data_IF_095444185620
#
_entry.id   IF_095444185620
#
_cell.length_a   1.000
_cell.length_b   1.000
_cell.length_c   1.000
_cell.angle_alpha   90.00
_cell.angle_beta   90.00
_cell.angle_gamma   90.00
#
_symmetry.space_group_name_H-M   'P 1'
#
loop_
_entity.id
_entity.type
_entity.pdbx_description
1 polymer ?
#
# COMPACT_ATOMS: atom_id res chain seq x y z
N UNK A 1 27.00 8.34 -16.87
CA UNK A 1 27.60 7.62 -15.28
C UNK A 1 26.96 7.51 -14.35
N UNK A 2 25.62 6.92 -14.49
CA UNK A 2 25.00 7.08 -13.30
C UNK A 2 25.57 6.12 -11.74
N UNK A 3 25.75 7.21 -10.92
CA UNK A 3 25.91 6.40 -9.42
C UNK A 3 24.67 5.69 -9.53
N UNK A 4 25.60 4.25 -9.03
CA UNK A 4 24.43 3.45 -8.30
C UNK A 4 23.93 4.14 -7.08
N UNK A 5 22.50 4.34 -6.75
CA UNK A 5 21.88 4.94 -5.60
C UNK A 5 22.11 3.57 -4.35
N UNK A 6 23.16 3.55 -3.68
CA UNK A 6 23.22 2.57 -2.56
C UNK A 6 22.50 2.03 -1.90
N UNK A 7 21.75 1.26 -1.55
CA UNK A 7 20.67 0.28 -1.21
C UNK A 7 21.17 0.35 0.41
N UNK A 8 20.72 0.94 1.38
CA UNK A 8 21.24 1.12 2.81
C UNK A 8 20.41 0.04 3.19
N UNK A 9 21.60 -1.61 3.59
CA UNK A 9 20.59 -2.38 4.51
C UNK A 9 20.90 -2.03 6.19
N UNK A 10 20.10 -1.35 6.71
CA UNK A 10 20.17 -1.86 8.58
C UNK A 10 20.00 -3.20 9.31
N UNK A 11 21.32 -3.47 8.70
CA UNK A 11 21.67 -4.60 9.72
C UNK A 11 23.39 -4.37 10.52
N UNK A 12 23.24 -4.24 11.95
CA UNK A 12 24.36 -4.16 12.52
C UNK A 12 25.42 -5.43 12.18
N UNK A 13 26.60 -5.34 11.50
CA UNK A 13 27.26 -5.51 11.54
C UNK A 13 27.47 -7.33 11.31
N UNK A 14 28.02 -7.69 10.23
CA UNK A 14 28.74 -8.30 9.46
C UNK A 14 28.49 -8.54 7.90
N UNK A 15 29.70 -8.11 7.21
CA UNK A 15 29.44 -7.40 5.74
C UNK A 15 29.13 -8.97 4.90
N UNK A 16 27.68 -9.45 5.01
CA UNK A 16 27.29 -10.28 4.46
C UNK A 16 26.12 -9.31 3.17
N UNK A 17 25.81 -9.60 2.00
CA UNK A 17 24.95 -8.79 1.45
C UNK A 17 23.94 -9.71 1.46
N UNK A 18 23.09 -8.59 2.34
CA UNK A 18 21.69 -8.95 2.63
C UNK A 18 20.81 -9.57 1.32
N UNK A 19 20.81 -8.83 0.62
CA UNK A 19 19.94 -9.12 -0.87
C UNK A 19 20.10 -11.23 -1.23
N UNK A 20 21.11 -11.62 -0.16
CA UNK A 20 21.23 -13.19 -0.77
C UNK A 20 20.70 -13.79 0.27
N UNK A 21 20.85 -13.35 1.70
CA UNK A 21 20.80 -14.44 2.50
C UNK A 21 19.33 -14.38 2.91
N UNK A 22 18.29 -13.18 2.58
CA UNK A 22 17.45 -12.67 3.43
C UNK A 22 15.69 -13.47 3.02
N UNK A 23 16.10 -14.68 2.49
CA UNK A 23 14.86 -15.49 2.04
C UNK A 23 13.53 -16.04 2.85
N UNK A 24 12.56 -15.59 2.73
CA UNK A 24 11.56 -15.84 3.87
C UNK A 24 11.60 -15.18 4.90
N UNK A 25 12.33 -13.81 5.12
CA UNK A 25 12.28 -12.91 6.38
C UNK A 25 12.12 -11.94 5.53
N UNK A 26 11.36 -10.87 6.71
CA UNK A 26 11.08 -9.37 6.39
C UNK A 26 12.29 -8.51 6.89
N UNK A 27 12.81 -7.91 6.14
CA UNK A 27 13.83 -7.15 5.87
C UNK A 27 13.52 -5.79 5.81
N UNK A 28 14.50 -4.67 6.37
CA UNK A 28 14.08 -3.35 6.69
C UNK A 28 15.23 -2.83 5.61
N UNK A 29 14.80 -2.48 4.51
CA UNK A 29 15.45 -0.94 3.65
C UNK A 29 15.47 0.27 3.80
N UNK A 30 16.23 0.81 3.08
CA UNK A 30 15.70 2.18 3.12
C UNK A 30 16.31 2.40 1.99
N UNK A 31 16.21 3.76 0.99
CA UNK A 31 16.84 4.50 -0.30
C UNK A 31 16.65 5.95 0.07
N UNK A 32 17.67 6.59 -0.68
CA UNK A 32 17.83 8.10 -0.21
C UNK A 32 16.86 8.75 -1.34
N UNK A 33 15.78 9.63 -0.79
CA UNK A 33 15.42 9.94 -1.14
C UNK A 33 15.46 11.71 -2.17
N UNK A 34 14.90 12.25 -2.85
CA UNK A 34 15.49 13.31 -3.71
C UNK A 34 14.30 14.02 -2.93
N UNK A 35 13.60 13.94 -2.53
CA UNK A 35 12.79 15.12 -1.73
C UNK A 35 12.86 15.72 -0.55
N UNK A 36 13.48 14.62 0.44
CA UNK A 36 13.50 15.03 1.67
C UNK A 36 15.27 15.03 1.55
N UNK A 37 16.15 14.78 0.74
CA UNK A 37 17.58 14.53 1.09
C UNK A 37 17.61 13.31 2.59
N UNK A 38 16.69 12.46 2.99
CA UNK A 38 16.87 11.51 3.88
C UNK A 38 17.06 10.41 3.60
N UNK A 39 17.70 9.22 4.28
CA UNK A 39 17.03 8.30 3.94
C UNK A 39 15.66 8.22 4.69
N UNK A 40 14.60 6.89 3.40
CA UNK A 40 13.28 6.75 3.80
C UNK A 40 13.53 5.13 3.81
N UNK A 41 12.71 4.78 4.49
CA UNK A 41 12.53 3.29 4.77
C UNK A 41 11.06 2.64 4.31
N UNK A 42 11.74 1.35 4.17
CA UNK A 42 10.50 0.41 4.00
C UNK A 42 10.94 -0.92 4.23
N UNK A 43 10.01 -1.39 4.60
CA UNK A 43 10.30 -3.30 4.59
C UNK A 43 9.99 -4.25 3.49
N UNK A 44 10.31 -5.04 3.05
CA UNK A 44 10.11 -6.01 2.32
C UNK A 44 10.29 -7.02 2.27
N UNK A 45 9.70 -8.48 2.14
CA UNK A 45 9.59 -9.41 2.52
C UNK A 45 10.36 -10.17 0.73
N UNK A 46 11.37 -11.50 0.57
CA UNK A 46 11.32 -12.03 -0.11
C UNK A 46 11.06 -13.59 -0.43
N UNK A 47 10.51 -14.07 -1.04
CA UNK A 47 10.09 -15.72 -1.12
C UNK A 47 11.39 -16.43 -0.46
N UNK A 48 11.02 -17.37 -0.32
CA UNK A 48 11.88 -18.29 -0.01
C UNK A 48 12.80 -19.12 -0.82
N UNK A 49 12.05 -19.53 -1.61
CA UNK A 49 12.42 -19.92 -3.00
C UNK A 49 12.98 -18.41 -4.21
N UNK A 50 13.01 -17.22 -3.87
CA UNK A 50 13.75 -16.55 -4.36
C UNK A 50 14.55 -16.65 -5.22
N UNK A 51 14.79 -16.22 -6.61
CA UNK A 51 15.64 -16.48 -7.53
C UNK A 51 16.35 -15.35 -8.32
N UNK A 52 17.00 -14.66 -8.07
CA UNK A 52 17.10 -13.61 -9.19
C UNK A 52 17.66 -14.02 -10.78
N UNK A 53 17.37 -14.61 -11.16
CA UNK A 53 17.21 -15.37 -12.65
C UNK A 53 15.77 -15.15 -13.17
N UNK A 54 14.50 -15.27 -12.39
CA UNK A 54 13.26 -15.68 -12.30
C UNK A 54 12.73 -13.48 -12.43
N UNK A 55 11.55 -13.55 -13.04
CA UNK A 55 11.00 -12.55 -12.73
C UNK A 55 9.52 -12.81 -11.89
N UNK A 56 9.46 -12.11 -11.04
CA UNK A 56 8.87 -12.01 -9.25
C UNK A 56 7.79 -10.91 -9.26
N UNK A 57 6.32 -11.45 -9.16
CA UNK A 57 5.39 -10.35 -8.98
C UNK A 57 5.32 -9.17 -7.58
N UNK A 58 5.17 -8.47 -7.67
CA UNK A 58 5.15 -7.71 -6.17
C UNK A 58 4.10 -7.14 -6.23
N UNK A 59 3.45 -7.18 -4.57
CA UNK A 59 2.74 -6.78 -4.17
C UNK A 59 3.14 -5.46 -3.29
N UNK A 60 2.44 -4.88 -3.11
CA UNK A 60 3.13 -3.21 -2.47
C UNK A 60 1.79 -2.63 -1.57
N UNK A 61 2.38 -3.04 -0.35
CA UNK A 61 1.34 -2.53 0.75
C UNK A 61 0.90 -1.44 1.73
N UNK A 62 -0.22 -0.78 1.76
CA UNK A 62 -0.16 0.83 1.96
C UNK A 62 -0.96 0.40 3.64
N UNK A 63 -0.14 0.79 4.60
CA UNK A 63 -0.08 0.91 5.81
C UNK A 63 -1.18 1.92 6.21
N UNK A 64 -2.46 1.51 7.37
CA UNK A 64 -3.41 2.54 7.94
C UNK A 64 -2.51 3.59 8.65
N UNK A 65 -3.30 4.83 9.47
CA UNK A 65 -3.04 5.39 10.42
C UNK A 65 -2.68 4.45 11.68
N UNK A 66 -1.78 4.94 12.45
CA UNK A 66 -0.54 4.67 13.66
C UNK A 66 -0.02 3.50 13.01
N UNK A 67 0.55 3.29 12.22
CA UNK A 67 1.31 2.40 11.69
C UNK A 67 2.43 2.63 10.99
N UNK A 68 3.56 1.85 10.43
CA UNK A 68 4.15 1.94 9.51
C UNK A 68 5.06 0.88 8.72
N UNK A 69 5.54 0.85 7.63
CA UNK A 69 5.84 0.07 6.81
C UNK A 69 6.20 -1.80 7.18
N UNK A 70 6.75 -1.78 8.21
CA UNK A 70 7.82 -3.09 8.79
C UNK A 70 6.43 -3.76 9.53
N UNK A 71 5.72 -3.04 10.61
CA UNK A 71 4.55 -3.38 11.12
C UNK A 71 3.43 -4.06 10.11
N UNK A 72 2.86 -3.04 9.01
CA UNK A 72 1.74 -3.45 8.26
C UNK A 72 2.32 -4.54 7.14
N UNK A 73 3.47 -4.78 6.98
CA UNK A 73 4.12 -6.05 6.54
C UNK A 73 3.95 -7.15 7.15
N UNK A 74 4.65 -7.50 8.47
CA UNK A 74 3.65 -7.81 8.94
C UNK A 74 3.10 -8.78 9.82
N UNK A 75 1.87 -7.59 9.50
CA UNK A 75 -0.08 -7.91 9.53
C UNK A 75 -0.09 -8.71 8.44
N UNK A 76 0.07 -8.21 6.89
CA UNK A 76 0.12 -8.82 5.71
C UNK A 76 0.59 -10.35 5.65
N UNK A 77 2.19 -10.39 6.11
CA UNK A 77 2.16 -11.74 6.40
C UNK A 77 2.13 -12.66 7.64
N UNK A 78 0.90 -12.21 8.36
CA UNK A 78 -0.07 -13.18 9.11
C UNK A 78 0.61 -13.20 10.59
N UNK A 79 1.08 -11.45 11.44
CA UNK A 79 1.27 -11.80 12.34
C UNK A 79 0.11 -11.00 12.83
N UNK A 80 -0.45 -12.15 13.90
CA UNK A 80 -1.62 -11.80 15.15
C UNK A 80 -0.98 -11.34 16.22
N UNK A 81 -1.19 -9.81 16.48
CA UNK A 81 -0.31 -8.89 17.36
C UNK A 81 -1.76 -8.55 18.34
N UNK A 82 -2.25 -8.43 19.93
CA UNK A 82 -2.90 -7.40 19.92
C UNK A 82 -3.17 -5.61 19.97
N UNK A 83 -3.79 -5.11 19.63
CA UNK A 83 -3.48 -3.71 19.30
C UNK A 83 -2.09 -2.63 19.95
N UNK A 84 -2.77 -3.44 21.65
CA UNK A 84 -2.00 -2.75 22.63
C UNK A 84 -0.50 -3.18 22.61
N UNK A 85 0.12 -4.04 21.93
CA UNK A 85 1.22 -4.96 22.20
C UNK A 85 1.62 -4.23 20.56
N UNK A 86 0.95 -4.58 19.43
CA UNK A 86 1.65 -3.74 18.25
C UNK A 86 2.34 -2.53 18.17
N UNK A 87 1.99 -1.64 19.27
CA UNK A 87 3.08 -0.43 19.20
C UNK A 87 4.57 -0.61 19.96
N UNK A 88 4.56 -1.73 20.60
CA UNK A 88 5.67 -2.09 21.46
C UNK A 88 7.12 -2.63 20.70
N UNK A 89 6.26 -3.49 20.01
CA UNK A 89 6.70 -4.25 18.78
C UNK A 89 6.98 -3.78 17.10
N UNK A 90 7.83 -2.29 17.04
CA UNK A 90 7.81 -1.18 15.89
C UNK A 90 9.04 -2.65 15.32
N UNK A 91 10.04 -2.84 15.99
CA UNK A 91 11.00 -3.26 14.94
C UNK A 91 11.48 -4.66 15.30
N UNK A 92 10.47 -5.59 15.64
CA UNK A 92 10.99 -6.88 16.03
C UNK A 92 11.36 -7.63 14.71
N UNK A 93 12.31 -8.44 14.67
CA UNK A 93 12.39 -9.55 13.76
C UNK A 93 11.62 -10.57 13.50
N UNK A 94 10.65 -10.61 12.15
CA UNK A 94 9.34 -10.89 12.30
C UNK A 94 9.68 -12.21 11.38
N UNK A 95 9.04 -13.36 11.78
CA UNK A 95 9.16 -14.43 11.05
C UNK A 95 7.43 -14.92 10.17
N UNK A 96 7.47 -14.57 9.03
CA UNK A 96 5.84 -14.56 8.11
C UNK A 96 5.55 -15.90 8.94
N UNK A 97 4.20 -16.35 9.16
CA UNK A 97 2.84 -17.23 9.18
C UNK A 97 2.72 -18.48 8.60
N UNK A 98 3.30 -17.37 7.13
CA UNK A 98 3.01 -18.26 4.99
C UNK A 98 3.28 -17.46 4.51
N UNK A 99 4.16 -18.48 3.42
CA UNK A 99 5.19 -18.00 2.07
C UNK A 99 4.33 -17.58 1.57
N UNK A 100 4.47 -16.20 0.65
CA UNK A 100 3.85 -15.31 -0.26
C UNK A 100 5.03 -15.76 -1.45
N UNK A 101 4.16 -16.35 -2.48
CA UNK A 101 4.73 -16.69 -3.92
C UNK A 101 5.06 -15.49 -4.80
N UNK A 102 5.45 -14.22 -4.15
CA UNK A 102 5.75 -13.03 -4.76
C UNK A 102 6.85 -11.99 -3.72
N UNK A 103 7.53 -10.84 -4.28
CA UNK A 103 8.00 -9.67 -3.66
C UNK A 103 6.95 -9.00 -2.33
N UNK A 104 7.40 -9.15 -1.14
CA UNK A 104 5.95 -7.74 -0.94
C UNK A 104 7.02 -7.01 -0.15
N UNK A 105 6.55 -5.49 -0.37
CA UNK A 105 6.98 -4.48 0.52
C UNK A 105 5.57 -3.67 0.64
N UNK A 106 6.27 -3.09 1.65
CA UNK A 106 5.76 -2.15 2.37
C UNK A 106 6.59 -0.29 3.09
N UNK A 107 6.08 0.41 2.12
CA UNK A 107 6.82 1.83 2.27
C UNK A 107 6.40 2.35 3.10
N UNK A 108 7.20 2.95 4.24
CA UNK A 108 6.49 4.20 5.30
C UNK A 108 5.82 5.55 5.13
N UNK A 109 5.73 5.65 3.90
CA UNK A 109 4.37 6.94 2.98
C UNK A 109 5.17 8.46 3.93
N UNK A 110 6.30 8.88 3.90
CA UNK A 110 6.62 9.87 5.24
C UNK A 110 5.26 9.87 6.59
N UNK A 111 5.13 8.65 6.87
CA UNK A 111 4.19 8.31 7.97
C UNK A 111 2.78 8.41 7.75
N UNK A 112 2.00 9.68 8.51
CA UNK A 112 0.64 9.99 8.39
C UNK A 112 0.02 10.61 7.64
N UNK A 113 0.81 10.48 6.07
CA UNK A 113 0.09 11.77 5.30
C UNK A 113 -1.34 11.02 4.34
N UNK A 114 -1.30 10.24 5.17
CA UNK A 114 -2.28 9.06 4.23
C UNK A 114 -1.81 8.76 2.77
N UNK A 115 -0.76 8.64 2.42
CA UNK A 115 -0.44 8.89 0.72
C UNK A 115 -0.57 9.92 -0.19
N UNK A 116 -0.63 10.74 0.40
CA UNK A 116 -0.91 12.15 -0.53
C UNK A 116 0.73 12.85 -0.31
N UNK A 117 0.98 13.44 -2.20
CA UNK A 117 2.07 14.49 -1.96
C UNK A 117 3.50 13.48 -2.25
N UNK A 118 4.51 13.93 -1.07
CA UNK A 118 5.34 13.50 -0.57
C UNK A 118 5.13 11.55 -0.35
N UNK A 119 3.87 11.32 0.14
CA UNK A 119 4.00 9.76 0.64
C UNK A 119 3.51 9.05 -0.77
N UNK A 120 2.85 9.50 -1.49
CA UNK A 120 2.64 9.12 -2.90
C UNK A 120 3.97 9.07 -3.88
N UNK A 121 5.25 10.28 -3.82
CA UNK A 121 6.35 10.20 -3.92
C UNK A 121 7.07 9.31 -3.37
N UNK A 122 7.07 8.53 -2.14
CA UNK A 122 7.63 7.97 -1.67
C UNK A 122 7.17 6.14 -2.06
N UNK A 123 5.93 6.16 -1.87
CA UNK A 123 5.71 4.99 -2.76
C UNK A 123 6.07 4.65 -4.46
N UNK A 124 6.04 5.60 -4.58
CA UNK A 124 6.45 5.22 -6.19
C UNK A 124 8.04 5.33 -6.82
N UNK A 125 9.27 5.89 -5.68
CA UNK A 125 10.41 5.81 -5.58
C UNK A 125 10.70 4.54 -4.60
N UNK A 126 9.58 4.08 -4.04
CA UNK A 126 10.13 2.43 -3.06
C UNK A 126 10.03 1.23 -4.41
N UNK A 127 9.22 1.60 -4.99
CA UNK A 127 8.85 0.25 -6.37
C UNK A 127 10.03 1.02 -7.05
N UNK A 128 10.29 1.79 -7.83
CA UNK A 128 12.03 2.82 -8.52
C UNK A 128 12.60 1.64 -7.89
N UNK A 129 13.19 1.77 -6.24
CA UNK A 129 14.46 1.30 -5.79
C UNK A 129 14.29 -0.47 -5.19
N UNK A 130 12.84 -1.02 -5.68
CA UNK A 130 12.53 -2.60 -5.58
C UNK A 130 13.07 -3.03 -6.78
N UNK A 131 12.52 -2.20 -8.15
CA UNK A 131 12.86 -2.93 -9.53
C UNK A 131 14.37 -2.83 -9.48
N UNK A 132 15.16 -2.00 -8.90
CA UNK A 132 16.25 -1.67 -9.18
C UNK A 132 17.33 -2.82 -8.43
N UNK A 133 16.69 -2.69 -6.96
CA UNK A 133 17.23 -4.18 -6.10
C UNK A 133 17.20 -5.49 -6.57
N UNK A 134 15.49 -6.00 -7.30
CA UNK A 134 15.44 -6.97 -7.51
C UNK A 134 14.66 -7.57 -8.81
N UNK A 135 15.06 -9.21 -9.36
CA UNK A 135 14.36 -8.66 -10.68
C UNK A 135 12.86 -8.93 -10.54
N UNK A 136 12.04 -7.90 -10.79
CA UNK A 136 10.99 -8.05 -10.74
C UNK A 136 9.92 -8.10 -12.33
N UNK A 137 8.76 -8.54 -12.21
CA UNK A 137 8.05 -8.55 -13.12
C UNK A 137 7.26 -7.03 -12.89
N UNK A 138 7.41 -6.47 -13.79
CA UNK A 138 6.68 -5.03 -14.33
C UNK A 138 4.91 -5.01 -14.84
N UNK A 139 5.00 -6.17 -15.07
CA UNK A 139 3.82 -6.39 -15.76
C UNK A 139 2.81 -7.17 -14.83
N UNK A 140 3.08 -7.45 -13.14
CA UNK A 140 2.16 -8.14 -11.85
C UNK A 140 2.67 -7.25 -11.13
N UNK A 141 2.73 -5.95 -11.16
CA UNK A 141 2.97 -4.91 -9.82
C UNK A 141 1.49 -4.58 -9.33
N UNK A 142 0.99 -5.52 -8.18
CA UNK A 142 -0.24 -4.99 -7.06
C UNK A 142 -0.30 -4.11 -6.44
N UNK A 143 -0.95 -3.27 -6.45
CA UNK A 143 -1.21 -2.21 -5.12
C UNK A 143 -2.29 -2.01 -3.83
N UNK A 144 -1.53 -2.60 -2.85
CA UNK A 144 -2.98 -3.06 -2.24
C UNK A 144 -2.92 -1.98 -0.84
N UNK A 145 -4.17 -1.60 0.61
CA UNK A 145 -3.46 -1.29 1.21
C UNK A 145 -5.09 -1.17 2.25
N UNK A 146 -4.53 -0.87 3.15
CA UNK A 146 -5.95 -0.37 4.48
C UNK A 146 -6.06 0.42 4.83
N UNK A 147 -7.43 1.11 5.31
CA UNK A 147 -7.93 2.26 5.54
C UNK A 147 -7.08 3.27 5.32
N UNK A 148 -6.32 4.52 5.93
CA UNK A 148 -5.34 5.28 5.61
C UNK A 148 -4.68 5.05 4.09
N UNK A 149 -4.21 3.22 4.20
CA UNK A 149 -3.65 2.90 2.78
C UNK A 149 -4.73 2.52 1.63
N UNK A 150 -5.84 2.12 2.40
CA UNK A 150 -7.18 2.36 1.42
C UNK A 150 -7.52 3.18 0.52
N UNK A 151 -7.82 4.27 1.31
CA UNK A 151 -7.70 5.86 0.86
C UNK A 151 -6.03 5.90 -0.52
N UNK A 152 -5.07 5.21 0.00
CA UNK A 152 -4.00 5.43 -1.01
C UNK A 152 -4.46 4.72 -2.43
N UNK A 153 -4.45 3.38 -2.20
CA UNK A 153 -4.97 2.73 -3.33
C UNK A 153 -6.05 3.36 -4.23
N UNK A 154 -6.79 3.67 -3.74
CA UNK A 154 -7.85 4.34 -4.51
C UNK A 154 -7.29 5.42 -4.91
N UNK A 155 -6.49 6.44 -4.33
CA UNK A 155 -5.81 7.66 -5.29
C UNK A 155 -5.04 7.18 -6.29
N UNK A 156 -3.99 6.71 -5.39
CA UNK A 156 -2.18 6.40 -6.58
C UNK A 156 -2.81 5.50 -7.61
N UNK A 157 -3.76 4.55 -7.09
CA UNK A 157 -4.02 3.33 -7.77
C UNK A 157 -4.59 3.56 -9.35
N UNK A 158 -5.54 4.75 -8.74
CA UNK A 158 -6.27 5.01 -10.13
C UNK A 158 -4.99 6.61 -10.97
N UNK A 159 -4.91 7.27 -10.14
CA UNK A 159 -3.96 7.75 -11.01
C UNK A 159 -2.61 7.39 -11.51
N UNK A 160 -2.33 5.98 -11.21
CA UNK A 160 -1.10 6.05 -11.66
C UNK A 160 -1.67 4.43 -12.28
N UNK A 161 -3.14 3.99 -12.86
CA UNK A 161 -3.44 2.56 -13.31
C UNK A 161 -2.76 2.10 -14.18
N UNK A 162 -2.08 2.95 -15.12
CA UNK A 162 -1.18 1.65 -15.91
C UNK A 162 -0.09 1.42 -15.43
N UNK A 163 0.59 1.39 -13.88
CA UNK A 163 1.73 0.53 -13.32
C UNK A 163 1.46 -0.55 -12.86
N UNK A 164 0.04 -0.51 -12.05
CA UNK A 164 -0.36 -1.42 -11.64
C UNK A 164 -1.11 -2.38 -12.32
N UNK A 165 -1.64 -4.08 -12.10
CA UNK A 165 -1.72 -5.14 -12.86
C UNK A 165 -3.01 -5.33 -11.89
N UNK A 166 -3.06 -5.11 -10.78
CA UNK A 166 -4.05 -5.01 -10.07
C UNK A 166 -4.18 -4.18 -9.01
N UNK A 167 -5.34 -3.40 -8.14
CA UNK A 167 -5.30 -2.47 -7.17
C UNK A 167 -6.59 -2.80 -5.97
N UNK A 168 -5.90 -3.11 -4.87
CA UNK A 168 -6.73 -4.04 -3.85
C UNK A 168 -7.41 -2.37 -2.29
N UNK A 169 -8.35 -1.68 -2.80
CA UNK A 169 -8.36 -0.60 -1.92
C UNK A 169 -9.17 -1.64 -0.36
N UNK A 170 -8.57 -1.91 1.33
CA UNK A 170 -9.89 -2.22 2.19
C UNK A 170 -10.02 -0.87 2.93
N UNK A 171 -11.40 -1.31 3.57
CA UNK A 171 -11.92 0.08 4.28
C UNK A 171 -11.44 1.58 4.07
N UNK A 172 -11.00 1.53 3.26
CA UNK A 172 -10.84 3.19 2.53
C UNK A 172 -11.75 4.05 2.54
N UNK A 173 -11.71 5.50 1.83
CA UNK A 173 -12.28 6.22 1.87
C UNK A 173 -11.90 7.04 0.18
N UNK A 174 -12.75 6.46 -0.75
CA UNK A 174 -12.64 6.43 -2.56
C UNK A 174 -12.61 8.13 -2.70
N UNK A 175 -12.99 9.12 -2.00
CA UNK A 175 -13.13 10.64 -1.96
C UNK A 175 -12.41 11.62 -0.88
N UNK A 176 -11.67 12.09 -1.00
CA UNK A 176 -11.39 13.31 0.11
C UNK A 176 -12.62 14.21 0.49
N UNK A 177 -13.93 14.27 -0.50
CA UNK A 177 -15.27 15.03 0.36
C UNK A 177 -15.56 14.40 1.83
N UNK A 178 -15.12 13.59 1.79
CA UNK A 178 -15.81 12.74 2.82
C UNK A 178 -14.70 13.01 3.88
N UNK A 179 -13.45 13.40 4.04
CA UNK A 179 -13.12 14.49 5.39
C UNK A 179 -13.44 15.70 5.06
N UNK A 180 -13.56 16.62 4.55
CA UNK A 180 -14.06 17.94 4.81
C UNK A 180 -15.87 18.30 4.98
N UNK A 181 -15.82 18.19 5.99
CA UNK A 181 -16.66 19.24 6.79
C UNK A 181 -17.63 20.75 5.47
N UNK A 182 -19.15 20.89 5.82
CA UNK A 182 -19.24 21.79 5.36
C UNK A 182 -19.58 22.03 3.52
N UNK A 183 -19.75 22.66 3.03
CA UNK A 183 -19.80 23.43 1.89
C UNK A 183 -18.69 23.86 1.15
N UNK A 184 -17.63 22.92 0.47
CA UNK A 184 -16.19 22.92 0.03
C UNK A 184 -16.60 24.00 -1.05
N UNK A 185 -15.64 25.74 -0.92
CA UNK A 185 -15.77 26.54 -2.42
C UNK A 185 -15.02 25.88 -3.45
N UNK A 186 -14.92 26.64 -4.45
CA UNK A 186 -14.74 25.89 -5.83
C UNK A 186 -13.32 25.71 -5.92
N UNK A 187 -12.43 26.51 -5.34
CA UNK A 187 -11.00 26.20 -5.48
C UNK A 187 -10.56 25.13 -4.12
N UNK A 188 -11.64 24.26 -3.34
CA UNK A 188 -11.13 23.18 -2.39
C UNK A 188 -11.81 22.36 -2.90
N UNK A 189 -12.87 22.22 -3.79
CA UNK A 189 -14.04 21.56 -4.54
C UNK A 189 -12.54 20.66 -5.85
N UNK A 190 -12.08 21.68 -6.18
CA UNK A 190 -10.69 21.49 -7.43
C UNK A 190 -9.92 20.35 -6.32
N UNK A 191 -9.22 20.88 -5.69
CA UNK A 191 -8.34 19.86 -4.48
C UNK A 191 -8.70 18.80 -4.06
N UNK A 192 -10.05 18.91 -3.73
CA UNK A 192 -10.52 17.77 -3.36
C UNK A 192 -10.80 16.73 -4.40
N UNK A 193 -11.11 16.90 -5.66
CA UNK A 193 -11.18 16.45 -6.99
C UNK A 193 -9.53 15.13 -7.02
N UNK A 194 -8.58 16.38 -6.83
CA UNK A 194 -7.58 15.95 -7.58
C UNK A 194 -7.06 15.00 -6.57
N UNK A 195 -7.34 14.74 -5.08
CA UNK A 195 -6.62 14.07 -4.40
C UNK A 195 -7.69 12.80 -4.14
N UNK A 196 -9.09 12.85 -4.99
CA UNK A 196 -10.38 11.43 -4.96
C UNK A 196 -9.83 10.43 -5.93
N UNK A 197 -9.71 9.29 -5.27
CA UNK A 197 -9.38 8.10 -7.03
C UNK A 197 -11.24 8.24 -7.27
N UNK A 198 -12.06 8.25 -6.33
CA UNK A 198 -13.80 8.66 -7.36
C UNK A 198 -13.24 9.16 -8.64
N UNK A 199 -12.91 10.42 -8.43
CA UNK A 199 -13.16 11.54 -9.30
C UNK A 199 -11.90 10.91 -10.80
N UNK A 200 -11.53 9.83 -10.66
CA UNK A 200 -10.71 9.17 -11.38
C UNK A 200 -10.88 7.88 -12.27
N UNK A 201 -11.87 7.59 -11.54
CA UNK A 201 -12.31 6.30 -11.38
C UNK A 201 -12.57 5.48 -12.92
N UNK A 202 -12.49 6.39 -14.09
CA UNK A 202 -12.38 6.28 -15.47
C UNK A 202 -10.97 5.78 -15.64
N UNK A 203 -9.80 5.41 -15.10
CA UNK A 203 -8.73 4.85 -15.13
C UNK A 203 -8.63 3.17 -14.79
N UNK A 204 -10.00 2.64 -13.80
CA UNK A 204 -9.84 1.61 -13.82
C UNK A 204 -10.05 0.60 -14.50
N UNK A 205 -10.08 1.24 -16.07
CA UNK A 205 -10.24 0.56 -17.48
C UNK A 205 -9.20 -0.75 -17.53
N UNK A 206 -8.14 0.44 -17.28
CA UNK A 206 -6.80 -0.71 -17.69
C UNK A 206 -5.66 -0.87 -16.11
N UNK A 207 -6.79 -1.47 -15.50
CA UNK A 207 -6.33 -2.24 -14.38
C UNK A 207 -7.54 -3.05 -13.65
N UNK A 208 -7.24 -4.66 -12.93
CA UNK A 208 -8.12 -5.09 -12.06
C UNK A 208 -8.38 -4.17 -10.75
N UNK A 209 -9.90 -3.64 -10.33
CA UNK A 209 -10.12 -2.56 -9.66
C UNK A 209 -10.40 -3.72 -8.03
N UNK A 210 -10.00 -4.26 -6.80
CA UNK A 210 -10.75 -4.70 -6.06
C UNK A 210 -10.82 -4.12 -4.89
N UNK A 211 -12.07 -3.91 -4.23
CA UNK A 211 -12.29 -3.00 -2.82
C UNK A 211 -12.98 -3.94 -1.90
N UNK A 212 -12.53 -3.99 -0.79
CA UNK A 212 -13.22 -4.64 0.44
C UNK A 212 -13.57 -4.08 1.67
N UNK A 213 -15.14 -3.86 1.94
CA UNK A 213 -15.62 -2.65 2.94
C UNK A 213 -16.55 -3.46 3.77
N UNK A 214 -16.46 -2.95 4.94
CA UNK A 214 -17.22 -3.47 6.13
C UNK A 214 -18.84 -2.63 6.33
N UNK A 215 -19.96 -3.36 6.68
CA UNK A 215 -21.12 -2.51 6.09
C UNK A 215 -21.43 -1.68 7.40
N UNK A 216 -20.35 -2.09 8.94
CA UNK A 216 -20.57 -1.37 10.10
C UNK A 216 -19.50 -0.45 9.97
N UNK A 217 -18.71 -0.04 9.12
CA UNK A 217 -18.00 0.91 9.17
C UNK A 217 -18.34 2.71 9.14
N UNK A 218 -17.49 3.43 9.93
CA UNK A 218 -18.08 4.74 9.97
C UNK A 218 -17.10 5.74 9.78
N UNK A 219 -17.38 6.96 10.37
CA UNK A 219 -16.56 8.48 10.00
C UNK A 219 -16.76 8.42 8.24
N UNK A 220 -15.57 8.76 7.44
CA UNK A 220 -15.01 8.72 6.43
C UNK A 220 -15.34 7.54 5.47
N UNK A 221 -15.66 6.29 6.06
CA UNK A 221 -15.77 5.25 5.67
C UNK A 221 -16.98 4.56 5.55
N UNK A 222 -18.14 5.14 6.17
CA UNK A 222 -19.35 4.87 5.92
C UNK A 222 -20.14 4.39 4.58
N UNK A 223 -20.52 3.52 4.76
CA UNK A 223 -21.47 3.03 3.92
C UNK A 223 -21.95 3.45 2.55
N UNK A 224 -22.38 4.31 2.74
CA UNK A 224 -23.17 5.43 1.97
C UNK A 224 -22.11 6.11 1.41
N UNK A 225 -20.78 6.42 1.10
CA UNK A 225 -20.31 6.79 0.51
C UNK A 225 -19.35 6.00 -0.73
N UNK A 226 -19.01 4.56 -0.04
CA UNK A 226 -18.82 3.42 -0.66
C UNK A 226 -20.02 2.72 -1.79
N UNK A 227 -20.97 2.82 -1.62
CA UNK A 227 -22.32 2.76 -2.69
C UNK A 227 -22.31 3.38 -3.61
N UNK A 228 -21.99 5.18 -3.27
CA UNK A 228 -21.99 5.82 -4.40
C UNK A 228 -20.43 5.39 -5.58
N UNK A 229 -19.53 4.62 -4.96
CA UNK A 229 -18.53 4.33 -5.78
C UNK A 229 -19.25 3.08 -7.05
N UNK A 230 -20.09 1.77 -5.97
CA UNK A 230 -20.78 1.40 -6.55
C UNK A 230 -21.50 1.39 -7.83
N UNK A 231 -22.41 2.56 -7.39
CA UNK A 231 -23.25 3.49 -8.33
C UNK A 231 -22.84 3.34 -9.64
N UNK A 232 -21.20 4.32 -9.44
CA UNK A 232 -20.08 5.15 -10.64
C UNK A 232 -19.85 3.79 -11.32
N UNK A 233 -19.78 2.91 -11.00
CA UNK A 233 -18.75 1.30 -11.06
C UNK A 233 -20.10 0.89 -11.90
N UNK A 234 -21.25 1.11 -11.69
CA UNK A 234 -22.25 0.16 -12.42
C UNK A 234 -23.17 1.05 -13.36
N UNK A 235 -22.80 2.44 -13.17
CA UNK A 235 -23.17 3.52 -14.47
C UNK A 235 -22.02 3.62 -15.39
N UNK A 236 -20.58 3.75 -15.04
CA UNK A 236 -19.88 4.00 -15.91
C UNK A 236 -19.29 2.35 -16.58
N UNK A 237 -19.61 0.88 -16.37
CA UNK A 237 -19.34 -0.27 -16.79
C UNK A 237 -17.86 -0.39 -16.51
N UNK A 238 -17.63 -0.02 -15.31
CA UNK A 238 -15.82 -0.03 -14.42
C UNK A 238 -15.69 -1.47 -14.63
N UNK A 239 -14.36 -2.04 -14.84
CA UNK A 239 -13.97 -3.07 -14.37
C UNK A 239 -13.61 -3.59 -12.97
N UNK A 240 -14.26 -2.96 -11.94
CA UNK A 240 -14.01 -3.03 -10.46
C UNK A 240 -15.00 -3.60 -10.20
N UNK A 241 -14.92 -4.38 -9.50
CA UNK A 241 -15.40 -5.27 -7.99
C UNK A 241 -15.37 -5.13 -6.43
N UNK A 242 -16.46 -4.70 -5.94
CA UNK A 242 -16.56 -4.59 -4.34
C UNK A 242 -17.22 -5.86 -3.83
N UNK A 243 -16.51 -6.37 -2.44
CA UNK A 243 -16.91 -7.14 -1.53
C UNK A 243 -17.57 -6.51 -0.18
N UNK A 244 -18.40 -6.87 0.43
CA UNK A 244 -19.12 -6.09 1.47
C UNK A 244 -18.84 -7.22 2.72
N UNK A 245 -19.13 -6.91 3.41
CA UNK A 245 -18.61 -7.90 5.04
C UNK A 245 -19.68 -7.10 6.14
N UNK A 246 -20.31 -8.26 6.94
CA UNK A 246 -20.76 -7.85 8.38
C UNK A 246 -19.88 -7.25 9.30
N UNK A 247 -19.06 -6.17 9.09
CA UNK A 247 -17.86 -5.73 9.96
C UNK A 247 -17.76 -4.25 10.06
N UNK A 248 -16.95 -4.15 11.04
CA UNK A 248 -17.12 -2.70 11.24
C UNK A 248 -15.21 -2.34 10.24
N UNK A 249 -14.36 -1.33 10.62
CA UNK A 249 -13.32 -1.12 10.41
C UNK A 249 -12.45 -1.87 10.15
N UNK A 250 -12.45 -3.32 11.11
CA UNK A 250 -11.53 -3.81 11.74
C UNK A 250 -11.90 -5.27 10.46
N UNK A 251 -11.76 -5.07 9.17
CA UNK A 251 -12.35 -5.78 8.01
C UNK A 251 -10.99 -6.77 7.54
N UNK A 252 -9.75 -6.21 8.06
CA UNK A 252 -8.66 -7.06 7.28
C UNK A 252 -8.42 -8.39 8.42
N UNK A 253 -8.73 -7.93 10.11
CA UNK A 253 -8.76 -9.23 10.67
C UNK A 253 -9.55 -10.31 10.53
N UNK A 254 -10.80 -9.88 9.66
CA UNK A 254 -11.48 -10.93 9.46
C UNK A 254 -11.61 -11.76 8.01
N UNK A 255 -10.55 -11.11 7.04
CA UNK A 255 -10.53 -11.81 6.12
C UNK A 255 -9.39 -12.45 6.24
N UNK A 256 -7.95 -12.18 7.03
CA UNK A 256 -6.91 -12.94 7.12
C UNK A 256 -6.72 -14.13 8.13
N UNK A 257 -8.43 -14.22 8.71
CA UNK A 257 -8.87 -15.46 9.05
C UNK A 257 -8.94 -16.57 8.82
#
# INVERSE_FOLDING_TARGET
MGESRGALCYRGGRGEDPFQTGRGVILNRGYRSELSQRIQGYAVYLPQDYDPSRLWPVYVALHGGSSNGNLFLGVVMGRNVPWEEYREQLYDEFRPRWHAPMIVVAPDGFGQVMWRWMGERDLLDVIEDVQQAYNVDEDRIVLGGLSNGGVGAYAVGTRHAWRFSAVQAMAGAPSWRQYVGGRPTPAETAAIRMLSGMDLARNMHNTSFRYFHGRNDGGPMRPAYIERLDDLIDREQLPAQGTWYEAGHDILYRVLR
#
